data_IF_981001769774
#
_entry.id   IF_981001769774
#
_cell.length_a   1.000
_cell.length_b   1.000
_cell.length_c   1.000
_cell.angle_alpha   90.00
_cell.angle_beta   90.00
_cell.angle_gamma   90.00
#
_symmetry.space_group_name_H-M   'P 1'
#
loop_
_entity.id
_entity.type
_entity.pdbx_description
1 polymer ?
#
# COMPACT_ATOMS: atom_id res chain seq x y z
N UNK A 1 -0.42 -18.29 -3.11
CA UNK A 1 0.19 -19.40 -3.16
C UNK A 1 -0.15 -20.31 -4.51
N UNK A 2 -1.40 -20.64 -4.50
CA UNK A 2 -1.89 -20.80 -5.99
C UNK A 2 -1.71 -20.07 -7.24
N UNK A 3 -1.60 -19.14 -7.22
CA UNK A 3 -1.74 -18.59 -8.37
C UNK A 3 -0.04 -18.67 -9.16
N UNK A 4 0.69 -18.64 -7.82
CA UNK A 4 2.41 -19.22 -8.42
C UNK A 4 2.55 -20.29 -9.27
N UNK A 5 1.50 -21.20 -7.92
CA UNK A 5 2.29 -22.38 -8.86
C UNK A 5 1.25 -22.94 -10.09
N UNK A 6 0.55 -22.15 -10.61
CA UNK A 6 -0.05 -21.99 -12.03
C UNK A 6 0.70 -21.64 -13.04
N UNK A 7 1.42 -20.65 -12.81
CA UNK A 7 2.44 -19.89 -13.84
C UNK A 7 3.93 -20.31 -13.44
N UNK A 8 3.93 -21.38 -12.57
CA UNK A 8 5.48 -21.81 -12.25
C UNK A 8 6.41 -20.82 -11.64
N UNK A 9 6.21 -19.84 -11.09
CA UNK A 9 7.02 -18.53 -10.54
C UNK A 9 7.48 -18.80 -9.22
N UNK A 10 8.91 -18.72 -9.14
CA UNK A 10 9.84 -18.98 -8.05
C UNK A 10 9.91 -17.89 -7.24
N UNK A 11 9.52 -16.84 -7.71
CA UNK A 11 10.20 -15.42 -7.33
C UNK A 11 9.02 -14.53 -7.49
N UNK A 12 7.71 -14.61 -6.81
CA UNK A 12 6.60 -14.59 -6.93
C UNK A 12 6.47 -12.85 -5.98
N UNK A 13 6.17 -12.02 -6.44
CA UNK A 13 5.98 -10.39 -5.78
C UNK A 13 4.76 -10.06 -5.99
N UNK A 14 3.49 -9.67 -4.92
CA UNK A 14 2.57 -9.04 -4.95
C UNK A 14 2.56 -7.59 -5.15
N UNK A 15 1.75 -7.01 -5.75
CA UNK A 15 1.53 -5.86 -6.06
C UNK A 15 0.30 -4.96 -5.62
N UNK A 16 0.11 -4.16 -4.80
CA UNK A 16 -1.49 -3.49 -4.59
C UNK A 16 -1.42 -2.23 -3.86
N UNK A 17 -2.80 -1.74 -3.83
CA UNK A 17 -2.66 -0.06 -2.91
C UNK A 17 -3.37 -0.41 -1.85
N UNK A 18 -4.28 -1.93 -1.41
CA UNK A 18 -4.57 -1.66 -0.14
C UNK A 18 -4.07 -2.97 0.61
N UNK A 19 -3.76 -2.58 2.00
CA UNK A 19 -2.77 -2.72 3.11
C UNK A 19 -3.63 -3.84 3.50
N UNK A 20 -5.11 -3.91 3.68
CA UNK A 20 -5.84 -5.04 4.59
C UNK A 20 -6.05 -6.21 3.41
N UNK A 21 -5.66 -5.95 2.03
CA UNK A 21 -6.12 -7.28 1.52
C UNK A 21 -4.61 -7.85 0.72
N UNK A 22 -4.13 -6.65 -0.12
CA UNK A 22 -2.85 -6.92 -0.69
C UNK A 22 -1.93 -7.10 -0.30
N UNK A 23 -1.35 -6.09 0.57
CA UNK A 23 -0.50 -6.88 1.62
C UNK A 23 -0.37 -7.30 2.33
N UNK A 24 -1.40 -7.31 3.41
CA UNK A 24 -1.92 -8.62 4.47
C UNK A 24 -1.65 -9.75 3.69
N UNK A 25 -2.34 -9.86 2.73
CA UNK A 25 -2.60 -11.27 2.05
C UNK A 25 -0.96 -12.04 1.56
N UNK A 26 -0.38 -11.04 1.34
CA UNK A 26 1.45 -11.27 0.67
C UNK A 26 2.22 -11.87 1.88
N UNK A 27 1.96 -10.80 2.62
CA UNK A 27 2.85 -10.88 4.34
C UNK A 27 1.97 -12.85 4.51
N UNK A 28 0.84 -12.61 4.89
CA UNK A 28 0.63 -14.10 5.72
C UNK A 28 0.85 -15.13 4.34
N UNK A 29 1.47 -14.87 3.35
CA UNK A 29 1.55 -16.18 2.43
C UNK A 29 3.28 -16.08 2.44
N UNK A 30 3.89 -15.14 3.25
CA UNK A 30 5.08 -14.94 3.07
C UNK A 30 5.83 -14.51 2.13
N UNK A 31 5.51 -13.54 0.99
CA UNK A 31 5.65 -13.25 -0.37
C UNK A 31 5.66 -12.00 -0.08
N UNK A 32 7.41 -11.26 -1.13
CA UNK A 32 7.30 -10.26 -0.64
C UNK A 32 6.28 -8.90 -1.55
N UNK A 33 5.82 -8.08 -0.96
CA UNK A 33 4.70 -6.96 -1.14
C UNK A 33 5.64 -5.81 -2.01
N UNK A 34 4.86 -5.14 -2.83
CA UNK A 34 5.27 -3.41 -2.92
C UNK A 34 3.77 -2.81 -3.21
N UNK A 35 3.83 -1.93 -2.36
CA UNK A 35 2.73 -1.18 -1.98
C UNK A 35 2.80 0.15 -3.17
N UNK A 36 1.85 0.77 -3.96
CA UNK A 36 1.76 1.96 -5.13
C UNK A 36 0.69 2.37 -4.51
N UNK A 37 0.80 3.98 -4.77
CA UNK A 37 0.40 5.15 -4.27
C UNK A 37 -0.72 5.35 -4.98
N UNK A 38 -1.30 4.98 -6.47
CA UNK A 38 -1.84 5.10 -7.29
C UNK A 38 -3.20 4.63 -6.98
N UNK A 39 -4.16 4.07 -5.62
CA UNK A 39 -4.74 3.61 -5.60
C UNK A 39 -5.77 4.07 -3.93
N UNK A 40 -6.25 3.21 -3.13
CA UNK A 40 -6.90 3.71 -2.03
C UNK A 40 -5.96 4.18 -0.79
N UNK A 41 -4.92 3.23 -1.10
CA UNK A 41 -4.31 3.40 0.64
C UNK A 41 -3.32 4.83 0.30
N UNK A 42 -3.22 5.74 0.87
CA UNK A 42 -1.90 6.56 0.79
C UNK A 42 -0.77 6.48 1.55
N UNK A 43 0.20 7.38 1.38
CA UNK A 43 1.45 7.69 2.46
C UNK A 43 1.34 7.15 4.04
N UNK A 44 0.09 8.04 4.15
CA UNK A 44 0.06 8.42 5.64
C UNK A 44 -0.55 6.69 6.31
N UNK A 45 -1.33 6.61 5.32
CA UNK A 45 -1.72 5.13 6.03
C UNK A 45 -0.38 4.11 6.20
N UNK A 46 0.12 4.08 5.06
CA UNK A 46 1.29 2.97 5.44
C UNK A 46 2.24 3.32 6.01
N UNK A 47 2.81 4.75 6.62
CA UNK A 47 3.28 5.22 7.76
C UNK A 47 3.01 4.25 9.06
N UNK A 48 1.41 3.87 9.18
CA UNK A 48 0.93 3.82 10.09
C UNK A 48 0.59 2.49 10.24
N UNK A 49 1.03 1.54 9.74
CA UNK A 49 0.39 0.31 8.91
C UNK A 49 1.39 -0.52 10.14
N UNK A 50 0.61 -1.50 10.93
CA UNK A 50 0.56 -2.64 11.75
C UNK A 50 1.24 -3.74 11.14
N UNK A 51 2.38 -4.23 11.79
CA UNK A 51 2.82 -5.25 11.11
C UNK A 51 2.76 -6.02 10.01
N UNK A 52 1.38 -7.01 10.12
CA UNK A 52 0.99 -7.43 9.14
C UNK A 52 0.65 -7.19 7.87
N UNK A 53 0.55 -5.69 7.88
CA UNK A 53 0.54 -4.70 6.73
C UNK A 53 1.37 -4.38 6.01
N UNK A 54 2.75 -4.51 6.26
CA UNK A 54 4.38 -3.61 5.58
C UNK A 54 4.29 -4.01 4.60
N UNK A 55 4.33 -2.96 3.65
CA UNK A 55 4.81 -3.91 2.46
C UNK A 55 6.27 -3.91 2.18
N UNK A 56 6.82 -4.95 1.76
CA UNK A 56 8.93 -4.71 1.38
C UNK A 56 9.16 -4.18 0.67
N UNK A 57 8.40 -3.32 -0.47
CA UNK A 57 8.68 -2.39 -1.25
C UNK A 57 7.90 -1.49 -1.33
N UNK A 58 7.95 0.27 -1.71
CA UNK A 58 7.62 1.49 -1.66
C UNK A 58 7.83 2.02 -3.31
N UNK A 59 6.98 2.16 -4.40
CA UNK A 59 6.76 2.61 -5.47
C UNK A 59 5.70 3.56 -5.16
N UNK A 60 5.99 4.54 -6.30
CA UNK A 60 4.59 5.90 -6.38
C UNK A 60 3.68 5.00 -7.61
N UNK A 61 4.10 4.41 -8.36
CA UNK A 61 3.08 3.19 -8.99
C UNK A 61 4.20 2.46 -9.54
N UNK A 62 3.31 1.80 -10.87
CA UNK A 62 4.01 0.06 -11.19
C UNK A 62 4.79 0.11 -11.65
N UNK A 63 5.49 1.40 -12.35
CA UNK A 63 7.18 1.64 -13.00
C UNK A 63 7.95 1.30 -11.96
N UNK A 64 7.58 1.40 -10.75
CA UNK A 64 8.66 0.92 -9.57
C UNK A 64 8.72 -0.35 -9.83
N UNK A 65 8.13 -1.06 -9.70
CA UNK A 65 8.72 -2.69 -10.52
C UNK A 65 10.18 -3.02 -11.57
N UNK A 66 10.22 -1.71 -12.21
CA UNK A 66 11.36 -1.92 -13.07
C UNK A 66 12.54 -0.86 -12.59
N UNK A 67 12.55 -0.16 -11.16
CA UNK A 67 13.12 0.67 -10.48
C UNK A 67 14.06 -0.23 -9.62
N UNK A 68 15.06 0.13 -9.25
CA UNK A 68 16.39 -0.31 -8.43
C UNK A 68 15.44 0.52 -6.63
N UNK A 69 15.49 -0.15 -5.65
CA UNK A 69 14.75 -0.47 -4.50
C UNK A 69 15.62 -0.18 -3.44
N UNK A 70 16.77 1.37 -3.11
CA UNK A 70 17.27 1.01 -2.04
C UNK A 70 16.90 0.77 -0.75
N UNK A 71 17.57 0.39 -0.21
CA UNK A 71 17.18 -0.17 1.25
C UNK A 71 17.65 0.43 2.32
N UNK A 72 16.66 0.88 3.26
CA UNK A 72 16.67 2.01 4.36
C UNK A 72 17.88 1.40 5.02
N UNK A 73 18.70 2.44 5.81
CA UNK A 73 19.88 2.20 6.56
C UNK A 73 19.34 3.28 7.77
N UNK A 74 19.56 2.01 8.58
CA UNK A 74 19.64 2.51 10.09
C UNK A 74 20.77 2.78 11.03
N UNK A 75 21.00 4.21 11.70
CA UNK A 75 22.11 4.46 11.80
C UNK A 75 22.28 4.37 13.27
N UNK A 76 23.42 4.83 14.19
CA UNK A 76 23.59 4.57 15.48
C UNK A 76 22.73 5.70 16.48
N UNK A 77 22.43 6.47 16.16
CA UNK A 77 21.94 7.79 16.49
C UNK A 77 20.48 7.55 16.57
N UNK A 78 20.08 6.53 16.14
CA UNK A 78 18.45 6.22 15.69
C UNK A 78 17.96 6.55 14.71
N UNK A 79 18.41 7.61 13.66
CA UNK A 79 18.09 7.87 12.51
C UNK A 79 17.96 6.99 11.48
N UNK A 80 17.07 7.26 10.56
CA UNK A 80 17.48 6.57 9.23
C UNK A 80 17.48 7.27 8.18
N UNK A 81 17.96 6.63 6.91
CA UNK A 81 18.39 7.23 5.29
C UNK A 81 17.85 6.00 4.54
N UNK A 82 17.43 6.82 3.08
CA UNK A 82 17.15 5.92 1.95
C UNK A 82 17.46 6.62 0.68
N UNK A 83 18.84 5.91 0.02
CA UNK A 83 19.19 6.40 -1.21
C UNK A 83 19.39 7.63 -0.76
N UNK A 84 18.74 8.98 -1.59
CA UNK A 84 18.89 10.35 -1.61
C UNK A 84 18.48 10.94 -0.48
N UNK A 85 17.99 9.66 0.38
CA UNK A 85 16.69 10.90 1.29
C UNK A 85 17.41 11.94 2.42
N UNK A 86 16.42 12.66 2.91
CA UNK A 86 16.72 13.13 4.07
C UNK A 86 17.01 12.21 5.37
N UNK A 87 17.20 12.96 6.64
CA UNK A 87 17.55 12.05 7.56
C UNK A 87 16.14 12.10 8.40
N UNK A 88 15.44 10.39 8.01
CA UNK A 88 14.40 10.34 9.17
C UNK A 88 14.36 10.01 10.47
N UNK A 89 13.25 10.87 11.10
CA UNK A 89 13.19 10.22 12.99
C UNK A 89 11.87 10.10 13.20
N UNK A 90 11.65 9.36 14.65
CA UNK A 90 10.60 9.81 15.30
C UNK A 90 10.76 10.50 16.40
N UNK A 91 9.88 11.50 16.60
CA UNK A 91 10.94 11.89 18.16
C UNK A 91 9.93 11.12 19.41
N UNK A 92 9.75 11.34 20.43
CA UNK A 92 9.56 10.97 21.25
C UNK A 92 8.28 11.03 21.92
N UNK A 93 7.57 12.07 21.44
CA UNK A 93 6.10 12.30 21.25
C UNK A 93 5.69 11.36 20.13
N UNK A 94 6.20 10.63 19.33
CA UNK A 94 5.88 9.78 18.07
C UNK A 94 5.41 10.66 16.83
N UNK A 95 5.98 11.87 16.65
CA UNK A 95 5.62 12.50 15.66
C UNK A 95 7.55 12.26 14.72
N UNK A 96 7.01 12.34 13.05
CA UNK A 96 8.22 12.19 12.09
C UNK A 96 8.48 13.36 12.25
N UNK A 97 9.97 13.29 12.06
CA UNK A 97 10.46 14.33 11.48
C UNK A 97 11.36 14.03 10.19
N UNK A 98 12.24 15.07 9.42
CA UNK A 98 12.75 15.20 8.51
C UNK A 98 14.01 16.39 8.46
N UNK A 99 15.33 15.78 8.78
CA UNK A 99 16.30 16.70 8.97
C UNK A 99 15.59 18.02 9.80
N UNK A 100 15.64 17.01 11.16
CA UNK A 100 14.77 17.34 12.52
C UNK A 100 13.62 18.42 12.41
N UNK A 101 13.06 18.43 11.34
CA UNK A 101 12.04 19.05 11.37
C UNK A 101 10.35 18.10 11.64
N UNK A 102 9.66 18.64 12.50
CA UNK A 102 9.01 17.72 12.81
C UNK A 102 7.58 18.39 11.57
N UNK A 103 6.74 16.98 11.28
CA UNK A 103 6.07 16.91 10.28
C UNK A 103 4.57 16.90 11.20
N UNK A 104 3.92 18.04 10.92
CA UNK A 104 3.03 19.22 11.83
C UNK A 104 1.86 19.00 10.57
N UNK A 105 1.98 19.77 9.46
CA UNK A 105 1.10 20.34 8.32
C UNK A 105 1.46 18.90 6.97
N UNK A 106 1.01 19.48 6.23
CA UNK A 106 0.38 18.28 4.91
C UNK A 106 2.13 18.80 4.16
N UNK A 107 3.10 17.47 4.02
CA UNK A 107 4.37 17.95 3.14
C UNK A 107 4.54 17.25 1.82
N UNK A 108 5.14 17.37 0.98
CA UNK A 108 5.59 16.95 0.15
C UNK A 108 6.92 16.09 0.31
N UNK A 109 7.17 15.09 -0.61
CA UNK A 109 8.60 14.73 0.10
C UNK A 109 8.93 13.54 -1.16
N UNK A 110 10.13 13.15 -1.76
CA UNK A 110 10.90 12.12 -2.08
C UNK A 110 10.43 11.01 -2.12
N UNK A 111 10.16 10.02 -2.55
CA UNK A 111 10.01 8.61 -2.56
C UNK A 111 11.06 7.96 -1.77
N UNK A 112 12.51 8.47 -1.90
CA UNK A 112 13.45 7.98 -0.89
C UNK A 112 13.23 8.45 0.58
N UNK A 113 12.76 9.88 0.73
CA UNK A 113 12.52 10.13 2.21
C UNK A 113 11.44 9.62 2.90
N UNK A 114 10.34 9.44 1.80
CA UNK A 114 8.90 8.74 2.15
C UNK A 114 9.74 6.90 2.67
N UNK A 115 10.60 6.40 1.51
CA UNK A 115 11.26 5.20 2.45
C UNK A 115 11.99 4.83 3.65
N UNK A 116 12.68 5.65 4.08
CA UNK A 116 13.17 6.09 5.18
C UNK A 116 12.11 6.65 6.23
N UNK A 117 11.39 7.06 6.46
CA UNK A 117 10.06 7.69 7.23
C UNK A 117 9.57 6.13 7.31
N UNK A 118 9.44 5.76 6.73
CA UNK A 118 8.21 3.89 6.60
C UNK A 118 9.08 3.39 7.54
N UNK A 119 10.57 3.49 7.32
CA UNK A 119 11.52 2.33 8.35
C UNK A 119 11.64 3.07 10.05
N UNK A 120 11.81 4.15 9.93
CA UNK A 120 11.45 5.05 11.10
C UNK A 120 9.87 4.51 12.21
N UNK A 121 9.35 5.11 11.25
CA UNK A 121 8.05 4.80 11.49
C UNK A 121 7.48 3.25 12.10
N UNK A 122 7.74 2.26 11.26
CA UNK A 122 7.86 0.83 11.86
C UNK A 122 8.48 0.66 13.28
N UNK A 123 9.75 1.00 13.18
CA UNK A 123 10.86 0.93 14.12
C UNK A 123 10.30 1.54 15.27
N UNK A 124 9.46 2.19 15.33
CA UNK A 124 9.05 3.63 16.42
C UNK A 124 7.55 2.74 16.96
N UNK A 125 6.58 2.30 16.03
CA UNK A 125 5.44 1.44 16.32
C UNK A 125 5.61 -0.15 17.27
N UNK A 126 7.14 -0.27 16.63
CA UNK A 126 6.99 -1.67 16.79
C UNK A 126 7.72 -1.66 18.71
N UNK A 127 8.38 -0.36 19.06
CA UNK A 127 8.77 -0.30 20.04
C UNK A 127 7.76 0.54 21.23
N UNK A 128 7.30 1.04 20.69
CA UNK A 128 5.77 1.66 21.56
C UNK A 128 4.78 1.43 21.97
N UNK A 129 4.16 0.67 20.50
CA UNK A 129 3.29 -0.22 20.75
C UNK A 129 1.76 0.66 19.87
N UNK A 130 2.41 2.06 19.28
CA UNK A 130 1.36 2.88 19.03
C UNK A 130 1.46 3.39 17.34
N UNK A 131 0.79 3.39 17.22
CA UNK A 131 1.08 3.86 15.08
C UNK A 131 1.73 6.14 15.67
N UNK A 132 2.50 5.91 14.81
CA UNK A 132 3.11 7.56 14.67
C UNK A 132 1.95 8.21 14.52
N UNK A 133 2.01 10.07 14.87
CA UNK A 133 1.64 11.04 14.52
C UNK A 133 2.35 11.36 13.39
N UNK A 134 1.42 11.73 12.08
CA UNK A 134 1.83 12.20 11.02
C UNK A 134 0.75 12.56 9.55
N UNK A 135 1.23 14.32 9.28
CA UNK A 135 0.35 14.96 9.07
C UNK A 135 -0.24 14.08 7.36
N UNK A 136 -0.94 14.32 6.29
CA UNK A 136 -0.91 13.92 5.04
C UNK A 136 0.25 14.20 4.55
N UNK A 137 0.79 13.53 3.59
CA UNK A 137 2.12 13.14 2.99
C UNK A 137 1.63 12.99 1.34
N UNK A 138 2.32 13.49 0.29
CA UNK A 138 2.52 13.29 -0.76
C UNK A 138 3.79 13.22 -1.29
N UNK A 139 4.11 11.92 -1.67
CA UNK A 139 5.39 11.37 -2.55
C UNK A 139 5.64 11.49 -4.12
N UNK A 140 6.89 12.10 -4.17
CA UNK A 140 7.15 12.56 -5.98
C UNK A 140 8.50 11.39 -5.88
N UNK A 141 8.75 11.82 -7.25
CA UNK A 141 9.98 11.29 -7.99
C UNK A 141 11.32 12.10 -7.32
N UNK A 142 12.41 11.56 -6.57
CA UNK A 142 13.60 11.35 -6.57
C UNK A 142 14.27 13.17 -6.90
N UNK A 143 13.70 12.80 -8.44
CA UNK A 143 13.70 14.14 -9.79
C UNK A 143 12.89 15.05 -9.47
N UNK A 144 12.33 15.51 -9.01
CA UNK A 144 11.39 16.07 -9.10
C UNK A 144 11.35 16.98 -8.30
N UNK A 145 11.89 18.75 -8.63
CA UNK A 145 12.05 19.77 -7.76
C UNK A 145 11.55 20.29 -6.56
N UNK A 146 10.32 19.70 -6.43
CA UNK A 146 9.10 20.10 -5.61
C UNK A 146 8.90 19.34 -4.56
N UNK A 147 10.14 17.88 -4.91
CA UNK A 147 10.23 17.38 -3.36
C UNK A 147 11.13 17.88 -2.23
N UNK A 148 11.36 18.64 -2.04
CA UNK A 148 11.96 19.81 -1.34
C UNK A 148 11.24 20.66 -0.95
N UNK A 149 10.62 20.54 0.86
CA UNK A 149 10.12 21.35 1.51
C UNK A 149 9.47 22.79 1.26
N UNK A 150 8.35 23.02 0.11
CA UNK A 150 7.61 24.00 -0.24
C UNK A 150 6.76 24.01 0.62
N UNK A 151 6.78 25.22 1.36
CA UNK A 151 5.18 25.70 2.22
C UNK A 151 4.64 25.44 1.04
N UNK A 152 2.80 25.47 1.35
CA UNK A 152 1.82 24.94 0.72
C UNK A 152 1.37 26.21 -0.06
N UNK A 153 1.75 26.55 -0.53
CA UNK A 153 0.91 27.58 -1.37
C UNK A 153 -0.61 27.47 -1.87
N UNK A 154 -0.68 28.14 -1.01
CA UNK A 154 -2.86 27.87 -1.25
C UNK A 154 -3.16 28.04 -2.33
N UNK A 155 -3.33 26.57 -2.96
CA UNK A 155 -3.89 26.50 -4.46
C UNK A 155 -5.75 27.31 -4.25
N UNK A 156 -5.37 28.71 -4.25
CA UNK A 156 -6.90 29.51 -4.80
C UNK A 156 -7.43 28.93 -5.85
N UNK A 157 -8.50 27.49 -5.22
CA UNK A 157 -9.24 27.90 -6.20
C UNK A 157 -10.66 28.58 -6.17
N UNK A 158 -9.57 29.25 -7.59
CA UNK A 158 -10.59 30.71 -7.83
C UNK A 158 -12.29 29.67 -8.48
N UNK A 159 -12.67 29.91 -7.80
CA UNK A 159 -14.61 29.46 -8.07
C UNK A 159 -15.43 30.73 -8.40
N UNK A 160 -14.97 30.75 -10.23
CA UNK A 160 -15.64 31.08 -11.17
C UNK A 160 -16.55 30.10 -11.47
N UNK A 161 -17.39 30.51 -11.31
CA UNK A 161 -19.07 30.21 -11.84
C UNK A 161 -18.97 30.21 -13.37
N UNK A 162 -19.40 28.47 -13.83
CA UNK A 162 -20.23 28.25 -14.64
C UNK A 162 -21.33 27.59 -14.79
N UNK A 163 -22.39 28.10 -14.31
CA UNK A 163 -23.91 27.60 -14.52
C UNK A 163 -23.90 27.11 -15.81
N UNK A 164 -24.58 26.02 -16.06
CA UNK A 164 -25.04 25.83 -17.16
C UNK A 164 -24.67 24.25 -17.70
N UNK A 165 -24.86 22.70 -17.04
CA UNK A 165 -24.92 21.94 -17.99
C UNK A 165 -26.47 21.29 -17.62
N UNK A 166 -27.78 21.95 -18.56
CA UNK A 166 -29.21 21.18 -18.35
C UNK A 166 -28.72 19.55 -18.30
N UNK A 167 -28.98 19.11 -16.83
CA UNK A 167 -29.42 17.72 -17.10
C UNK A 167 -30.66 17.24 -17.92
N UNK A 168 -30.09 16.86 -19.28
CA UNK A 168 -31.34 16.33 -20.27
C UNK A 168 -31.53 15.07 -19.48
N UNK A 169 -32.75 14.16 -18.50
CA UNK A 169 -33.36 13.65 -18.66
C UNK A 169 -33.70 12.33 -19.56
N UNK A 170 -33.03 11.70 -19.39
CA UNK A 170 -33.65 10.42 -20.88
C UNK A 170 -33.47 9.62 -19.35
N UNK A 171 -34.99 8.57 -19.86
CA UNK A 171 -35.43 7.58 -18.93
C UNK A 171 -35.16 6.77 -20.20
N UNK A 172 -34.12 5.79 -20.00
CA UNK A 172 -33.78 4.73 -20.64
C UNK A 172 -33.89 3.56 -19.82
N UNK A 173 -34.84 2.55 -19.51
CA UNK A 173 -35.31 1.29 -19.23
C UNK A 173 -34.42 0.47 -19.12
N UNK A 174 -33.90 0.15 -17.78
CA UNK A 174 -32.43 -0.97 -17.47
C UNK A 174 -33.45 -2.04 -17.76
N UNK A 175 -32.80 -3.07 -18.60
CA UNK A 175 -33.38 -4.21 -19.20
C UNK A 175 -33.18 -5.10 -17.63
N UNK A 176 -34.17 -6.21 -17.71
CA UNK A 176 -34.62 -6.90 -16.49
C UNK A 176 -33.48 -7.67 -16.57
N UNK A 177 -32.81 -8.16 -15.44
CA UNK A 177 -31.43 -9.74 -15.58
C UNK A 177 -32.16 -11.00 -16.05
N UNK A 178 -32.18 -11.30 -17.35
CA UNK A 178 -32.22 -12.39 -17.93
C UNK A 178 -31.95 -13.60 -16.54
N UNK A 179 -32.82 -14.20 -16.35
CA UNK A 179 -32.77 -15.46 -15.51
C UNK A 179 -31.87 -16.72 -16.42
N UNK A 180 -30.56 -16.45 -16.33
CA UNK A 180 -29.66 -17.97 -16.87
C UNK A 180 -28.58 -17.57 -16.26
N UNK A 181 -28.69 -17.99 -14.82
CA UNK A 181 -26.94 -17.83 -14.71
C UNK A 181 -26.87 -19.70 -14.22
N UNK A 182 -26.20 -20.55 -15.11
CA UNK A 182 -25.76 -21.95 -14.90
C UNK A 182 -25.57 -22.15 -13.08
N UNK A 183 -25.76 -21.93 -12.63
CA UNK A 183 -25.23 -22.38 -11.16
C UNK A 183 -24.41 -23.60 -11.02
N UNK A 184 -23.45 -23.83 -11.59
CA UNK A 184 -22.19 -24.83 -11.29
C UNK A 184 -21.96 -25.07 -9.59
N UNK A 185 -23.15 -25.47 -9.10
CA UNK A 185 -22.72 -26.50 -8.09
C UNK A 185 -22.58 -27.65 -8.04
N UNK A 186 -21.57 -28.14 -7.87
CA UNK A 186 -20.75 -30.03 -7.56
C UNK A 186 -22.58 -30.47 -6.84
N UNK A 187 -22.76 -31.44 -7.80
CA UNK A 187 -23.43 -32.50 -7.15
C UNK A 187 -23.31 -33.44 -6.07
N UNK A 188 -23.82 -33.50 -5.07
CA UNK A 188 -23.91 -34.39 -3.81
C UNK A 188 -22.80 -35.35 -3.47
N UNK A 189 -23.06 -35.93 -5.08
CA UNK A 189 -22.21 -37.42 -5.35
C UNK A 189 -20.78 -36.97 -5.41
N UNK A 190 -20.13 -35.76 -5.95
CA UNK A 190 -19.11 -35.12 -6.37
C UNK A 190 -18.28 -34.79 -5.06
N UNK A 191 -19.39 -34.11 -4.06
CA UNK A 191 -18.70 -34.30 -2.37
C UNK A 191 -18.19 -35.18 -1.79
N UNK A 192 -19.25 -35.98 -2.39
CA UNK A 192 -19.21 -37.65 -1.57
C UNK A 192 -17.45 -37.92 -1.94
N UNK A 193 -17.48 -38.31 -3.10
CA UNK A 193 -16.40 -38.59 -4.06
C UNK A 193 -15.23 -37.99 -3.55
N UNK A 194 -14.82 -36.88 -2.93
CA UNK A 194 -13.60 -36.00 -2.39
C UNK A 194 -13.71 -35.94 -1.08
N UNK A 195 -14.73 -36.51 -0.30
CA UNK A 195 -14.05 -36.98 0.92
C UNK A 195 -13.86 -38.41 1.27
N UNK A 196 -14.22 -39.38 0.18
CA UNK A 196 -14.36 -40.69 0.77
C UNK A 196 -11.96 -40.36 0.04
N UNK A 197 -12.10 -39.85 -1.16
CA UNK A 197 -10.48 -39.68 -1.35
C UNK A 197 -9.53 -39.34 -0.39
N UNK A 198 -10.11 -38.71 0.46
CA UNK A 198 -8.95 -38.02 1.66
C UNK A 198 -9.29 -38.67 2.78
N UNK A 199 -9.90 -39.72 2.78
CA UNK A 199 -9.96 -40.60 4.18
C UNK A 199 -9.06 -41.36 4.09
N UNK A 200 -8.43 -42.00 3.03
CA UNK A 200 -7.39 -43.11 2.85
C UNK A 200 -6.11 -42.21 2.84
N UNK A 201 -5.46 -41.06 3.01
CA UNK A 201 -4.52 -40.72 3.28
C UNK A 201 -4.03 -41.18 4.59
N UNK A 202 -4.48 -41.09 5.78
CA UNK A 202 -4.18 -40.97 7.02
C UNK A 202 -3.45 -42.20 7.67
N UNK A 203 -3.77 -43.59 6.71
CA UNK A 203 -3.36 -45.26 7.49
C UNK A 203 -2.04 -45.86 6.80
N UNK A 204 -0.72 -44.64 6.77
CA UNK A 204 0.18 -45.20 6.25
C UNK A 204 1.19 -44.10 7.14
N UNK A 205 1.60 -43.62 8.64
CA UNK A 205 2.60 -43.68 9.11
C UNK A 205 2.82 -44.55 9.97
#
# INVERSE_FOLDING_TARGET
>A
RRASQLVGATNPMAVGDRLETDIMGAVAAGVPAMHVLTGVHQARAVLRAPRGQRPTYLALDMRGMLEAHPAPKHHRDGTWTCGLSQVAKVTRGGTLTLDDIELTDAVTISIDSYRALAAAAWEWSDGSGNPVTCPEITVVDNDDPAGIVAEPEALAVDAAADEDFAVAEAADELPEPSEETPAFLPGEEELEALLEATADMDDEA
#
